data_IF_678331536850
#
_entry.id   IF_678331536850
#
_cell.length_a   1.000
_cell.length_b   1.000
_cell.length_c   1.000
_cell.angle_alpha   90.00
_cell.angle_beta   90.00
_cell.angle_gamma   90.00
#
_symmetry.space_group_name_H-M   'P 1'
#
loop_
_entity.id
_entity.type
_entity.pdbx_description
1 polymer ?
#
# COMPACT_ATOMS: atom_id res chain seq x y z
N UNK A 1 19.15 -3.53 -0.61
CA UNK A 1 18.56 -3.25 -1.98
C UNK A 1 18.33 -2.05 -1.26
N UNK A 2 18.31 -0.71 -2.01
CA UNK A 2 18.07 0.36 -2.52
C UNK A 2 16.41 0.55 -2.81
N UNK A 3 16.05 1.34 -2.46
CA UNK A 3 14.66 1.47 -3.21
C UNK A 3 14.21 3.10 -3.27
N UNK A 4 13.89 3.79 -4.30
CA UNK A 4 12.75 4.65 -4.35
C UNK A 4 11.89 5.21 -3.64
N UNK A 5 11.89 6.21 -2.50
CA UNK A 5 10.67 6.47 -1.43
C UNK A 5 9.64 7.53 -2.32
N UNK A 6 8.83 7.34 -2.95
CA UNK A 6 7.64 8.21 -4.04
C UNK A 6 6.85 8.53 -2.93
N UNK A 7 6.69 9.91 -2.46
CA UNK A 7 5.52 11.08 -2.23
C UNK A 7 4.34 11.26 -3.29
N UNK A 8 4.73 11.56 -4.18
CA UNK A 8 3.79 12.04 -5.12
C UNK A 8 4.20 10.94 -6.57
N UNK A 9 3.09 10.79 -7.56
CA UNK A 9 2.98 10.48 -8.83
C UNK A 9 2.10 11.17 -9.50
N UNK A 10 2.26 12.23 -10.54
CA UNK A 10 1.11 13.04 -11.20
C UNK A 10 1.85 12.99 -12.47
N UNK A 11 0.31 13.12 -13.35
CA UNK A 11 0.39 13.34 -15.08
C UNK A 11 -0.33 14.73 -15.17
N UNK A 12 0.84 15.08 -16.00
CA UNK A 12 0.86 16.74 -16.28
C UNK A 12 -0.68 16.50 -17.73
N UNK A 13 -0.79 17.78 -18.02
CA UNK A 13 -1.67 18.20 -19.11
C UNK A 13 -1.29 17.92 -20.47
N UNK A 14 0.86 18.13 -20.27
CA UNK A 14 1.60 17.60 -21.80
C UNK A 14 1.75 15.88 -21.76
N UNK A 15 0.79 15.42 -21.04
CA UNK A 15 1.06 14.09 -21.04
C UNK A 15 2.66 13.40 -20.13
N UNK A 16 2.91 14.13 -19.60
CA UNK A 16 4.42 13.82 -18.30
C UNK A 16 3.73 13.26 -16.83
N UNK A 17 5.03 12.15 -17.11
CA UNK A 17 4.64 11.55 -15.52
C UNK A 17 6.07 12.26 -14.67
N UNK A 18 5.59 13.14 -13.92
CA UNK A 18 5.89 13.92 -12.86
C UNK A 18 6.11 12.85 -11.41
N UNK A 19 7.27 12.40 -10.98
CA UNK A 19 7.32 12.03 -9.98
C UNK A 19 8.23 12.85 -8.70
N UNK A 20 7.36 12.97 -7.46
CA UNK A 20 8.40 13.21 -6.46
C UNK A 20 9.08 12.18 -5.58
N UNK A 21 10.05 12.41 -5.52
CA UNK A 21 11.10 11.00 -4.78
C UNK A 21 11.60 11.13 -4.08
N UNK A 22 12.57 10.20 -2.80
CA UNK A 22 13.63 10.69 -2.36
C UNK A 22 14.21 9.27 -3.56
N UNK A 23 15.86 9.21 -3.98
CA UNK A 23 16.71 8.51 -4.63
C UNK A 23 17.31 7.33 -3.55
N UNK A 24 17.36 7.16 -2.31
CA UNK A 24 17.23 5.93 -1.52
C UNK A 24 16.34 6.11 -0.16
N UNK A 25 16.47 5.45 0.85
CA UNK A 25 15.99 5.01 1.93
C UNK A 25 16.87 5.75 2.84
N UNK A 26 17.90 6.30 2.72
CA UNK A 26 18.35 6.53 3.75
C UNK A 26 18.06 7.69 4.76
N UNK A 27 17.97 8.14 5.72
CA UNK A 27 17.90 9.40 6.47
C UNK A 27 19.02 10.72 6.26
N UNK A 28 18.91 12.01 6.11
CA UNK A 28 17.38 12.22 6.01
C UNK A 28 17.10 12.25 4.46
N UNK A 29 15.64 12.22 4.35
CA UNK A 29 15.70 11.81 2.95
C UNK A 29 15.16 13.20 2.34
N UNK A 30 15.76 12.98 1.03
CA UNK A 30 15.63 14.28 0.22
C UNK A 30 15.04 13.52 -1.36
N UNK A 31 13.70 14.72 -1.04
CA UNK A 31 12.40 14.41 -2.08
C UNK A 31 12.66 15.65 -3.56
N UNK A 32 13.12 14.91 -4.46
CA UNK A 32 13.23 15.74 -5.67
C UNK A 32 12.15 15.69 -6.50
N UNK A 33 11.91 16.72 -7.30
CA UNK A 33 10.78 16.86 -8.09
C UNK A 33 11.21 16.65 -9.97
N UNK A 34 11.13 14.98 -10.49
CA UNK A 34 11.24 15.06 -12.01
C UNK A 34 10.21 14.37 -12.55
N UNK A 35 10.43 14.66 -14.09
CA UNK A 35 10.33 13.89 -14.67
C UNK A 35 10.97 11.87 -14.75
N UNK A 36 9.94 11.25 -15.47
CA UNK A 36 10.56 9.70 -15.12
C UNK A 36 10.01 9.46 -17.11
N UNK A 37 11.11 9.48 -17.62
CA UNK A 37 11.05 9.26 -18.94
C UNK A 37 10.48 8.08 -19.73
N UNK A 38 10.90 7.39 -18.77
CA UNK A 38 10.62 6.27 -19.80
C UNK A 38 9.19 5.78 -19.02
N UNK A 39 8.33 6.41 -18.28
CA UNK A 39 6.93 6.23 -17.91
C UNK A 39 5.53 7.49 -18.59
N UNK A 40 6.51 8.48 -18.88
CA UNK A 40 5.86 9.38 -19.73
C UNK A 40 6.08 8.75 -21.51
N UNK A 41 7.66 8.00 -21.46
CA UNK A 41 7.18 7.30 -22.99
C UNK A 41 6.26 6.38 -23.23
N UNK A 42 6.08 5.68 -22.26
CA UNK A 42 4.67 4.46 -21.93
C UNK A 42 3.65 5.05 -22.02
N UNK A 43 3.43 6.35 -21.21
CA UNK A 43 1.88 7.10 -21.10
C UNK A 43 1.70 7.29 -22.64
N UNK A 44 2.60 7.89 -23.41
CA UNK A 44 2.11 8.73 -24.98
C UNK A 44 1.99 7.54 -25.50
N UNK A 45 2.78 6.18 -25.97
CA UNK A 45 2.98 4.91 -26.61
C UNK A 45 1.74 4.39 -26.55
N UNK A 46 1.31 3.93 -25.24
CA UNK A 46 0.33 2.76 -25.57
C UNK A 46 -0.65 3.67 -24.17
N UNK A 47 -0.46 4.30 -23.79
CA UNK A 47 -1.97 4.98 -23.16
C UNK A 47 -1.85 4.51 -21.54
N UNK A 48 -2.53 5.06 -20.85
CA UNK A 48 -2.77 5.10 -19.24
C UNK A 48 -2.70 3.86 -18.74
N UNK A 49 -3.43 2.60 -19.24
CA UNK A 49 -3.58 1.46 -19.20
C UNK A 49 -2.28 0.68 -18.36
N UNK A 50 -1.72 1.19 -19.57
CA UNK A 50 -0.19 0.49 -20.00
C UNK A 50 0.44 0.65 -18.59
N UNK A 51 0.64 2.59 -18.54
CA UNK A 51 1.36 2.92 -17.50
C UNK A 51 0.98 2.63 -16.06
N UNK A 52 -0.22 2.16 -16.25
CA UNK A 52 -1.33 1.63 -14.24
C UNK A 52 -0.28 0.46 -13.98
N UNK A 53 0.05 -0.44 -14.90
CA UNK A 53 0.42 -1.72 -15.07
C UNK A 53 1.94 -1.80 -14.73
N UNK A 54 2.48 -0.81 -15.47
CA UNK A 54 4.26 -0.51 -15.24
C UNK A 54 4.40 -0.51 -13.55
N UNK A 55 3.29 1.29 -12.95
CA UNK A 55 3.54 1.55 -11.74
C UNK A 55 3.47 0.27 -10.94
N UNK A 56 2.12 -0.05 -11.12
CA UNK A 56 2.04 -2.03 -10.36
C UNK A 56 3.32 -2.77 -9.74
N UNK A 57 3.67 -2.79 -11.34
CA UNK A 57 5.15 -3.38 -11.17
C UNK A 57 6.48 -3.07 -10.56
N UNK A 58 6.41 -1.78 -10.67
CA UNK A 58 7.86 -1.21 -9.57
C UNK A 58 7.33 -0.97 -8.14
N UNK A 59 6.26 -0.72 -7.91
CA UNK A 59 5.94 -1.31 -6.20
C UNK A 59 6.03 -2.60 -5.91
N UNK A 60 5.09 -3.66 -6.82
CA UNK A 60 5.05 -4.46 -6.31
C UNK A 60 6.59 -5.56 -6.68
N UNK A 61 7.42 -5.32 -7.14
CA UNK A 61 8.82 -5.50 -7.19
C UNK A 61 9.66 -4.86 -5.77
N UNK A 62 9.34 -4.39 -5.35
CA UNK A 62 9.90 -2.85 -4.40
C UNK A 62 10.84 -2.11 -4.82
N UNK A 63 10.68 -2.16 -6.02
CA UNK A 63 11.99 -1.18 -6.50
C UNK A 63 11.39 0.58 -6.01
N UNK A 64 9.96 0.74 -6.02
CA UNK A 64 9.51 1.99 -5.89
C UNK A 64 8.55 1.51 -3.86
N UNK A 65 8.79 2.50 -3.36
CA UNK A 65 7.89 2.19 -2.02
C UNK A 65 7.27 3.82 -1.50
N UNK A 66 6.13 3.66 -1.04
CA UNK A 66 5.47 5.00 -0.83
C UNK A 66 3.83 4.90 -0.33
N UNK A 67 3.15 5.62 0.85
CA UNK A 67 1.72 5.31 0.76
C UNK A 67 0.94 6.02 -0.62
N UNK A 68 0.78 5.54 -1.12
CA UNK A 68 -0.24 5.55 -2.53
C UNK A 68 -1.31 4.79 -3.08
N UNK A 69 -2.37 5.11 -3.92
CA UNK A 69 -2.70 4.10 -4.57
C UNK A 69 -2.74 3.06 -5.20
N UNK A 70 -1.33 2.90 -5.15
CA UNK A 70 -0.27 1.62 -6.05
C UNK A 70 -0.29 0.41 -5.14
N UNK A 71 0.61 1.13 -4.08
CA UNK A 71 1.46 0.77 -3.08
C UNK A 71 -0.02 -0.32 -2.19
N UNK A 72 -0.81 1.00 -2.02
CA UNK A 72 -2.50 0.20 -1.70
C UNK A 72 -3.44 -0.97 -2.44
N UNK A 73 -3.29 -0.63 -3.98
CA UNK A 73 -3.99 -1.56 -4.68
C UNK A 73 -2.77 -3.21 -4.68
N UNK A 74 -1.56 -3.00 -4.49
CA UNK A 74 -0.69 -4.47 -4.50
C UNK A 74 -1.01 -5.25 -3.35
N UNK A 75 -0.87 -4.57 -2.39
CA UNK A 75 -1.42 -4.90 -0.54
C UNK A 75 -2.44 -5.68 -0.47
N UNK A 76 -3.73 -4.99 -1.29
CA UNK A 76 -5.05 -5.03 -1.35
C UNK A 76 -5.42 -6.44 -1.85
N UNK A 77 -4.40 -6.31 -3.02
CA UNK A 77 -4.81 -7.77 -3.82
C UNK A 77 -3.53 -9.23 -3.25
N UNK A 78 -2.43 -8.92 -2.53
CA UNK A 78 -2.32 -9.88 -2.02
C UNK A 78 -3.09 -10.54 -0.76
N UNK A 79 -3.31 -9.66 0.09
CA UNK A 79 -4.19 -10.03 1.10
C UNK A 79 -5.45 -10.91 0.80
N UNK A 80 -6.31 -9.84 -0.50
CA UNK A 80 -7.62 -10.62 -0.49
C UNK A 80 -6.83 -11.93 -1.25
N UNK A 81 -6.06 -12.07 -1.54
CA UNK A 81 -6.12 -13.39 -2.50
C UNK A 81 -5.18 -14.36 -1.50
N UNK A 82 -5.07 -13.94 -0.38
CA UNK A 82 -3.89 -14.45 0.64
C UNK A 82 -2.03 -15.07 -0.33
N UNK A 83 -1.51 -14.22 -0.87
CA UNK A 83 -0.58 -14.38 -1.70
C UNK A 83 0.57 -13.62 -0.44
N UNK A 84 1.38 -14.76 -0.35
CA UNK A 84 2.96 -14.22 0.02
C UNK A 84 3.43 -13.37 -0.78
N UNK A 85 4.26 -12.77 -0.44
CA UNK A 85 4.46 -11.68 -1.66
C UNK A 85 5.83 -12.07 -2.16
N UNK A 86 6.77 -12.53 -1.84
CA UNK A 86 7.82 -13.25 -1.94
C UNK A 86 7.85 -14.61 -2.69
N UNK A 87 6.84 -15.14 -2.90
CA UNK A 87 6.68 -16.57 -3.34
C UNK A 87 5.69 -15.81 -4.54
N UNK A 88 5.03 -14.96 -4.51
CA UNK A 88 4.54 -14.38 -6.10
C UNK A 88 5.52 -13.91 -7.02
N UNK A 89 6.19 -12.87 -6.25
CA UNK A 89 7.58 -12.49 -6.77
C UNK A 89 8.44 -13.38 -7.45
N UNK A 90 8.58 -14.83 -6.76
CA UNK A 90 9.41 -15.74 -7.06
C UNK A 90 9.23 -16.38 -8.43
N UNK A 91 7.74 -16.18 -8.83
CA UNK A 91 6.99 -16.76 -9.40
C UNK A 91 7.15 -16.51 -11.05
N UNK A 92 6.55 -14.82 -10.41
CA UNK A 92 6.67 -13.85 -11.95
C UNK A 92 7.94 -13.90 -12.05
N UNK A 93 8.95 -14.21 -11.82
CA UNK A 93 10.47 -14.64 -12.44
C UNK A 93 10.37 -15.72 -13.98
N UNK A 94 9.65 -16.78 -13.37
CA UNK A 94 9.55 -17.57 -14.62
C UNK A 94 8.36 -17.63 -15.15
N UNK A 95 7.14 -17.24 -15.01
CA UNK A 95 6.19 -17.33 -15.56
C UNK A 95 5.04 -15.74 -15.57
N UNK A 96 5.82 -15.04 -17.23
CA UNK A 96 5.29 -14.08 -17.67
C UNK A 96 3.72 -13.65 -17.35
N UNK A 97 2.80 -14.79 -17.67
CA UNK A 97 1.66 -14.59 -18.01
C UNK A 97 1.35 -14.61 -16.64
N UNK A 98 1.57 -15.20 -15.53
CA UNK A 98 1.54 -15.31 -14.35
C UNK A 98 1.42 -13.89 -13.99
N UNK A 99 2.86 -12.93 -14.35
CA UNK A 99 3.35 -11.85 -13.62
C UNK A 99 2.00 -10.67 -14.21
N UNK A 100 1.71 -11.12 -15.69
CA UNK A 100 0.46 -10.14 -16.41
C UNK A 100 -0.95 -10.25 -15.76
N UNK A 101 -0.97 -11.07 -15.86
CA UNK A 101 -2.56 -11.58 -14.82
C UNK A 101 -2.27 -11.16 -13.19
N UNK A 102 -1.61 -11.50 -12.55
CA UNK A 102 -1.16 -10.76 -11.25
C UNK A 102 -1.23 -9.03 -11.36
N UNK A 103 -0.88 -8.31 -12.47
CA UNK A 103 -0.78 -6.95 -12.61
C UNK A 103 -2.00 -6.79 -12.54
N UNK A 104 -2.69 -7.24 -13.65
CA UNK A 104 -4.25 -6.76 -14.09
C UNK A 104 -5.16 -7.09 -12.75
N UNK A 105 -4.99 -8.34 -12.11
CA UNK A 105 -5.69 -8.47 -10.70
C UNK A 105 -5.60 -7.00 -9.56
N UNK A 106 -4.19 -6.55 -9.68
CA UNK A 106 -3.87 -5.70 -8.79
C UNK A 106 -4.09 -4.39 -9.35
N UNK A 107 -4.65 -4.02 -10.65
CA UNK A 107 -5.47 -2.90 -11.09
C UNK A 107 -6.48 -3.22 -10.76
N UNK A 108 -7.16 -3.87 -10.49
CA UNK A 108 -8.61 -4.06 -9.91
C UNK A 108 -8.93 -2.95 -8.71
N UNK A 109 -7.68 -3.19 -7.91
CA UNK A 109 -7.96 -2.16 -6.57
C UNK A 109 -7.15 -0.89 -7.08
N UNK A 110 -6.43 -0.30 -7.94
CA UNK A 110 -6.63 0.94 -8.17
C UNK A 110 -7.47 2.03 -7.51
N UNK A 111 -8.83 1.85 -7.78
CA UNK A 111 -10.05 2.55 -6.95
C UNK A 111 -10.53 2.14 -5.71
N UNK A 112 -10.10 0.77 -5.69
CA UNK A 112 -10.79 0.15 -4.67
C UNK A 112 -11.00 0.73 -3.52
N UNK A 113 -12.05 1.09 -2.70
CA UNK A 113 -12.60 1.61 -1.60
C UNK A 113 -13.26 0.50 -0.82
N UNK A 114 -11.90 0.36 0.46
CA UNK A 114 -12.65 -1.17 1.07
C UNK A 114 -14.29 -0.59 2.11
N UNK A 115 -14.59 -1.62 2.47
CA UNK A 115 -15.81 -1.60 3.22
C UNK A 115 -15.57 -0.47 4.79
N UNK A 116 -16.12 0.70 4.72
CA UNK A 116 -15.83 1.48 6.15
C UNK A 116 -16.13 0.57 7.20
N UNK A 117 -15.25 0.11 7.91
CA UNK A 117 -15.80 -0.46 9.48
C UNK A 117 -14.27 -0.01 10.47
N UNK A 118 -14.96 0.70 11.27
CA UNK A 118 -14.14 1.47 12.87
C UNK A 118 -13.48 0.04 13.19
N UNK A 119 -12.26 -0.22 12.90
CA UNK A 119 -11.45 -1.51 13.88
C UNK A 119 -10.27 -1.07 14.68
N UNK A 120 -9.67 -1.87 15.70
CA UNK A 120 -8.52 -1.25 16.16
C UNK A 120 -7.55 -2.64 15.89
N UNK A 121 -6.71 -3.31 15.95
CA UNK A 121 -5.69 -4.03 16.27
C UNK A 121 -5.33 -4.39 17.73
N UNK A 122 -5.62 -5.91 17.57
CA UNK A 122 -5.04 -6.15 18.78
C UNK A 122 -3.52 -7.78 18.89
N UNK A 123 -2.84 -7.35 19.51
CA UNK A 123 -1.51 -8.20 19.40
C UNK A 123 -1.62 -9.00 20.69
N UNK A 124 -1.80 -10.45 21.06
CA UNK A 124 -1.81 -11.25 22.28
C UNK A 124 -2.53 -10.71 23.44
N UNK A 125 -3.80 -10.01 23.10
CA UNK A 125 -4.78 -9.55 23.86
C UNK A 125 -4.47 -7.88 24.18
N UNK A 126 -3.44 -6.86 23.51
CA UNK A 126 -3.28 -6.18 24.16
C UNK A 126 -3.58 -5.11 22.48
N UNK A 127 -4.15 -4.15 22.94
CA UNK A 127 -4.60 -2.66 21.77
C UNK A 127 -2.96 -2.55 21.29
N UNK A 128 -3.06 -2.07 19.77
CA UNK A 128 -1.66 -1.80 19.30
C UNK A 128 -2.47 -0.29 18.98
N UNK A 129 -1.09 0.60 19.55
CA UNK A 129 -1.10 1.64 19.56
C UNK A 129 -0.48 2.47 18.12
N UNK A 130 0.80 1.98 17.87
CA UNK A 130 1.61 2.17 16.77
C UNK A 130 2.63 1.07 16.42
N UNK A 131 2.44 1.25 15.04
CA UNK A 131 2.79 0.03 14.31
C UNK A 131 4.21 0.95 13.11
N UNK A 132 5.61 0.40 13.61
CA UNK A 132 6.69 0.75 12.97
C UNK A 132 7.00 -0.51 12.31
N UNK A 133 8.37 -0.26 11.66
CA UNK A 133 9.38 -1.16 10.92
C UNK A 133 10.20 -1.73 12.25
N UNK A 134 9.57 -3.00 12.67
CA UNK A 134 10.78 -3.99 13.92
C UNK A 134 9.97 -3.80 14.70
N UNK A 135 9.25 -2.75 15.22
CA UNK A 135 8.14 -2.57 16.52
C UNK A 135 7.17 -2.37 16.53
N UNK A 136 6.37 -2.66 17.62
CA UNK A 136 4.75 -2.34 17.96
C UNK A 136 4.90 -1.74 19.55
N UNK A 137 4.04 -0.92 19.73
CA UNK A 137 3.53 -0.38 20.73
C UNK A 137 2.72 -0.77 20.90
N UNK A 138 2.00 -1.36 22.23
CA UNK A 138 1.11 -1.95 22.70
C UNK A 138 0.55 -0.79 23.84
N UNK A 139 -1.20 -0.45 23.95
CA UNK A 139 -1.42 0.25 25.54
C UNK A 139 -2.79 -0.22 25.57
N UNK A 140 -3.09 -0.33 26.56
CA UNK A 140 -4.72 -0.57 27.08
C UNK A 140 -5.28 0.82 27.12
N UNK A 141 -4.33 2.06 27.26
CA UNK A 141 -5.21 3.32 27.28
C UNK A 141 -5.58 4.39 25.65
N UNK A 142 -4.98 3.56 24.74
CA UNK A 142 -4.17 4.36 23.23
C UNK A 142 -4.39 3.11 22.63
N UNK A 143 -4.92 2.95 21.71
CA UNK A 143 -5.56 2.34 20.25
C UNK A 143 -5.57 2.94 18.88
N UNK A 144 -5.36 2.35 18.05
CA UNK A 144 -5.03 3.07 16.67
C UNK A 144 -6.41 2.28 15.76
N UNK A 145 -7.25 3.16 15.39
CA UNK A 145 -8.28 3.07 14.95
C UNK A 145 -7.92 3.50 12.94
N UNK A 146 -8.68 2.47 12.49
CA UNK A 146 -8.53 2.24 11.38
C UNK A 146 -9.83 2.28 10.37
N UNK A 147 -9.64 2.86 9.37
CA UNK A 147 -11.26 2.96 8.70
C UNK A 147 -11.81 1.59 7.64
N UNK A 148 -11.19 0.37 7.69
CA UNK A 148 -11.54 -0.44 7.46
C UNK A 148 -10.61 -1.86 8.22
N UNK A 149 -11.16 -3.12 8.16
CA UNK A 149 -10.13 -4.29 8.64
C UNK A 149 -8.93 -4.13 7.15
N UNK A 150 -9.40 -4.39 5.98
CA UNK A 150 -8.35 -4.39 5.08
C UNK A 150 -7.19 -3.43 4.86
N UNK A 151 -7.57 -1.98 5.43
CA UNK A 151 -6.55 -0.99 5.93
C UNK A 151 -5.72 -1.29 6.93
N UNK A 152 -5.91 -1.92 8.11
CA UNK A 152 -5.65 -2.34 9.35
C UNK A 152 -4.42 -3.48 8.70
N UNK A 153 -4.72 -4.46 7.92
CA UNK A 153 -4.39 -5.46 7.37
C UNK A 153 -3.05 -4.87 6.75
N UNK A 154 -3.53 -4.16 5.54
CA UNK A 154 -2.27 -3.31 4.65
C UNK A 154 -1.31 -2.48 5.48
N UNK A 155 -1.59 -2.09 6.78
CA UNK A 155 -0.53 -1.38 7.50
C UNK A 155 0.47 -2.20 7.93
N UNK A 156 -0.49 -3.77 8.21
CA UNK A 156 1.20 -4.60 9.18
C UNK A 156 1.48 -5.17 7.92
N UNK A 157 1.41 -5.38 7.04
CA UNK A 157 2.19 -5.61 5.87
C UNK A 157 2.96 -4.92 5.38
N UNK A 158 2.72 -3.53 4.87
CA UNK A 158 3.68 -2.27 4.75
C UNK A 158 4.40 -2.10 5.92
N UNK A 159 4.26 -2.52 6.82
CA UNK A 159 5.43 -2.55 8.18
C UNK A 159 6.41 -4.14 8.53
N UNK A 160 5.98 -5.35 7.73
CA UNK A 160 6.74 -5.93 7.35
C UNK A 160 6.28 -6.86 8.73
N UNK A 161 5.14 -7.05 9.15
CA UNK A 161 4.05 -7.85 10.12
C UNK A 161 3.53 -8.84 9.60
N UNK A 162 3.25 -9.92 9.77
CA UNK A 162 2.09 -10.79 9.37
C UNK A 162 0.86 -10.56 9.95
N UNK A 163 -0.56 -10.36 9.49
CA UNK A 163 -2.01 -9.90 9.64
C UNK A 163 -2.50 -10.92 10.21
N UNK A 164 -1.62 -12.15 10.50
CA UNK A 164 -2.12 -13.48 10.81
C UNK A 164 -2.01 -13.18 12.39
N UNK A 165 -1.51 -12.92 12.69
CA UNK A 165 -0.78 -13.13 14.14
C UNK A 165 -1.15 -11.91 14.93
N UNK A 166 -2.35 -11.11 14.43
CA UNK A 166 -2.84 -9.90 14.80
C UNK A 166 -4.80 -10.35 14.91
N UNK A 167 -5.11 -10.16 16.04
CA UNK A 167 -6.80 -10.25 15.89
C UNK A 167 -7.18 -8.52 15.95
N UNK A 168 -8.25 -8.42 14.97
CA UNK A 168 -8.90 -7.47 14.64
C UNK A 168 -10.70 -7.22 15.28
N UNK A 169 -10.26 -6.31 16.10
CA UNK A 169 -11.90 -6.12 16.98
C UNK A 169 -12.44 -5.03 15.98
N UNK A 170 -13.97 -4.82 16.02
CA UNK A 170 -14.39 -4.00 15.06
C UNK A 170 -14.76 -3.04 16.12
N UNK A 171 -14.87 -1.66 16.23
CA UNK A 171 -15.29 -1.12 16.97
C UNK A 171 -16.87 -1.08 16.78
N UNK A 172 -17.88 -1.22 18.11
CA UNK A 172 -19.13 -0.92 17.66
C UNK A 172 -18.98 0.62 17.71
N UNK A 173 -19.72 1.17 16.89
CA UNK A 173 -20.11 3.12 16.43
C UNK A 173 -21.12 2.97 17.22
N UNK A 174 -21.05 3.72 18.44
CA UNK A 174 -21.50 3.95 19.66
C UNK A 174 -21.89 5.13 18.65
N UNK A 175 -23.11 5.48 18.44
CA UNK A 175 -23.99 6.34 17.93
C UNK A 175 -24.84 6.98 19.08
N UNK A 176 -23.99 6.68 20.66
CA UNK A 176 -24.02 7.61 21.11
C UNK A 176 -24.46 9.08 21.35
N UNK A 177 -25.78 9.68 20.13
CA UNK A 177 -26.01 11.09 20.24
C UNK A 177 -25.83 11.41 22.14
N UNK A 178 -25.03 12.27 22.38
CA UNK A 178 -24.76 13.22 23.58
C UNK A 178 -25.86 13.97 23.06
N UNK A 179 -27.15 14.20 23.62
CA UNK A 179 -28.46 14.61 23.96
C UNK A 179 -27.96 15.52 25.12
N UNK A 180 -27.70 16.57 24.86
CA UNK A 180 -27.50 17.47 25.87
C UNK A 180 -28.48 17.72 26.37
N UNK A 181 -28.71 17.78 27.97
CA UNK A 181 -29.45 18.45 28.99
C UNK A 181 -28.97 19.92 29.42
#
# INVERSE_FOLDING_TARGET
MSHLIIKRITITSDLRVMVRMAANNIRPLDFRYGEIESLTETLRTKGRPALDLELLSLFFKGCWQGWNRYSRAVEYALITDRLDKYEAWARCREDKAYEHTLLLRMRGFLHYRPVPCCCHLEYQRCPVWRISAGLICLSWQKRRIFQSVLEAQATLVNKGWNPDNFHVVEEETNTSKSEIR
#
